data_IF_032403460477
#
_entry.id   IF_032403460477
#
_cell.length_a   1.000
_cell.length_b   1.000
_cell.length_c   1.000
_cell.angle_alpha   90.00
_cell.angle_beta   90.00
_cell.angle_gamma   90.00
#
_symmetry.space_group_name_H-M   'P 1'
#
loop_
_entity.id
_entity.type
_entity.pdbx_description
1 polymer ?
#
# COMPACT_ATOMS: atom_id res chain seq x y z
N UNK A 1 -51.69 -30.38 29.93
CA UNK A 1 -52.03 -28.96 30.22
C UNK A 1 -50.43 -28.27 30.81
N UNK A 2 -49.77 -27.42 30.38
CA UNK A 2 -50.44 -26.56 28.90
C UNK A 2 -50.12 -25.16 29.85
N UNK A 3 -49.15 -24.23 29.66
CA UNK A 3 -49.64 -22.86 29.21
C UNK A 3 -48.38 -22.77 29.04
N UNK A 4 -48.30 -22.03 27.54
CA UNK A 4 -46.73 -21.36 27.04
C UNK A 4 -47.22 -19.52 27.65
N UNK A 5 -46.24 -18.71 28.31
CA UNK A 5 -46.20 -17.55 28.30
C UNK A 5 -44.54 -17.34 27.65
N UNK A 6 -44.92 -17.48 26.39
CA UNK A 6 -43.62 -16.16 25.83
C UNK A 6 -43.82 -15.19 25.81
N UNK A 7 -42.87 -14.19 26.45
CA UNK A 7 -41.81 -12.95 26.30
C UNK A 7 -42.50 -11.88 26.69
N UNK A 8 -42.22 -10.32 27.22
CA UNK A 8 -41.68 -9.56 27.00
C UNK A 8 -40.91 -9.17 27.56
N UNK A 9 -39.59 -8.19 26.80
CA UNK A 9 -38.99 -6.92 27.81
C UNK A 9 -37.10 -7.72 28.36
N UNK A 10 -36.90 -8.91 27.16
CA UNK A 10 -35.06 -9.30 27.34
C UNK A 10 -34.46 -8.55 26.57
N UNK A 11 -33.81 -7.81 27.30
CA UNK A 11 -32.76 -7.00 26.67
C UNK A 11 -31.28 -8.06 26.43
N UNK A 12 -31.75 -8.01 25.06
CA UNK A 12 -30.04 -8.55 24.19
C UNK A 12 -28.81 -8.53 25.02
N UNK A 13 -28.62 -9.48 26.01
CA UNK A 13 -27.28 -9.54 27.10
C UNK A 13 -26.22 -10.62 26.21
N UNK A 14 -25.24 -9.72 25.16
CA UNK A 14 -23.94 -10.42 24.40
C UNK A 14 -23.75 -11.41 25.22
N UNK A 15 -23.44 -10.61 26.38
CA UNK A 15 -22.42 -11.13 27.44
C UNK A 15 -22.70 -12.22 28.31
N UNK A 16 -23.81 -12.09 28.64
CA UNK A 16 -24.73 -13.88 29.11
C UNK A 16 -24.69 -14.45 28.43
N UNK A 17 -25.04 -14.45 27.17
CA UNK A 17 -25.08 -15.58 26.10
C UNK A 17 -23.31 -16.27 25.98
N UNK A 18 -22.10 -15.61 26.19
CA UNK A 18 -20.59 -15.63 26.21
C UNK A 18 -20.89 -16.49 27.62
N UNK A 19 -20.87 -16.24 28.68
CA UNK A 19 -20.74 -16.75 30.16
C UNK A 19 -21.76 -17.85 29.81
N UNK A 20 -22.92 -18.64 29.09
CA UNK A 20 -23.97 -19.73 29.25
C UNK A 20 -22.67 -20.45 28.18
N UNK A 21 -22.40 -20.24 27.35
CA UNK A 21 -21.47 -20.94 26.22
C UNK A 21 -20.11 -21.63 27.01
N UNK A 22 -19.45 -20.45 27.51
CA UNK A 22 -18.21 -20.73 28.41
C UNK A 22 -18.66 -21.69 29.55
N UNK A 23 -19.71 -21.53 30.11
CA UNK A 23 -20.08 -22.65 31.47
C UNK A 23 -20.49 -24.04 30.77
N UNK A 24 -20.79 -23.83 29.12
CA UNK A 24 -21.32 -25.56 28.35
C UNK A 24 -20.20 -25.70 27.87
N UNK A 25 -19.53 -25.03 27.53
CA UNK A 25 -17.88 -25.88 26.87
C UNK A 25 -17.17 -26.11 28.27
N UNK A 26 -17.15 -25.19 29.26
CA UNK A 26 -16.09 -26.41 30.43
C UNK A 26 -17.26 -27.72 30.99
N UNK A 27 -18.57 -27.63 31.14
CA UNK A 27 -19.41 -29.04 31.34
C UNK A 27 -18.59 -30.17 30.21
N UNK A 28 -18.56 -29.44 29.54
CA UNK A 28 -18.35 -31.03 28.11
C UNK A 28 -16.25 -31.44 28.28
N UNK A 29 -15.88 -30.29 29.34
CA UNK A 29 -14.36 -30.77 29.39
C UNK A 29 -13.45 -29.62 28.07
N UNK A 30 -14.53 -28.79 27.89
CA UNK A 30 -13.49 -28.09 26.54
C UNK A 30 -12.61 -26.60 26.49
N UNK A 31 -11.76 -27.01 26.87
CA UNK A 31 -11.15 -25.70 27.29
C UNK A 31 -10.46 -25.02 26.08
N UNK A 32 -10.41 -23.68 26.32
CA UNK A 32 -9.33 -22.86 25.42
C UNK A 32 -8.26 -22.89 26.27
N UNK A 33 -7.35 -23.77 25.31
CA UNK A 33 -6.05 -23.87 26.33
C UNK A 33 -5.58 -23.83 27.46
N UNK A 34 -5.06 -25.03 28.18
CA UNK A 34 -4.65 -25.18 29.59
C UNK A 34 -2.93 -25.05 29.29
N UNK A 35 -2.41 -25.24 28.78
CA UNK A 35 -0.94 -25.61 28.63
C UNK A 35 -0.51 -24.73 28.21
N UNK A 36 0.26 -23.20 28.46
CA UNK A 36 0.95 -22.20 28.36
C UNK A 36 2.77 -23.15 28.31
N UNK A 37 3.71 -22.20 27.65
CA UNK A 37 5.11 -22.68 27.45
C UNK A 37 5.85 -21.59 29.17
N UNK A 38 6.28 -22.16 29.54
CA UNK A 38 7.09 -21.15 30.50
C UNK A 38 7.79 -20.26 30.19
N UNK A 39 7.09 -18.96 30.78
CA UNK A 39 7.40 -17.55 30.88
C UNK A 39 8.70 -17.10 30.38
N UNK A 40 10.03 -17.96 31.10
CA UNK A 40 11.07 -17.56 31.16
C UNK A 40 11.42 -18.22 29.65
N UNK A 41 11.25 -19.40 29.48
CA UNK A 41 11.99 -19.50 27.66
C UNK A 41 11.32 -18.89 26.86
N UNK A 42 10.45 -18.33 26.86
CA UNK A 42 9.52 -17.57 25.95
C UNK A 42 10.29 -15.97 25.99
N UNK A 43 10.56 -15.43 26.69
CA UNK A 43 11.24 -14.51 27.14
C UNK A 43 12.55 -14.48 26.50
N UNK A 44 13.66 -15.51 26.74
CA UNK A 44 14.67 -15.96 26.23
C UNK A 44 14.66 -16.05 24.79
N UNK A 45 13.60 -16.84 24.26
CA UNK A 45 13.81 -17.09 22.71
C UNK A 45 13.35 -15.94 22.10
N UNK A 46 12.50 -15.15 22.49
CA UNK A 46 12.08 -13.54 22.05
C UNK A 46 13.56 -12.73 22.04
N UNK A 47 14.53 -12.71 23.56
CA UNK A 47 15.85 -12.19 23.61
C UNK A 47 16.39 -12.65 22.32
N UNK A 48 16.79 -13.80 21.66
CA UNK A 48 17.61 -14.08 20.90
C UNK A 48 17.13 -14.04 19.75
N UNK A 49 15.95 -14.08 19.12
CA UNK A 49 15.40 -13.32 17.94
C UNK A 49 15.28 -11.50 18.19
N UNK A 50 15.79 -11.33 18.55
CA UNK A 50 15.89 -9.59 18.83
C UNK A 50 17.11 -9.25 18.15
N UNK A 51 18.08 -10.47 18.22
CA UNK A 51 19.63 -10.36 17.91
C UNK A 51 19.94 -10.42 17.08
N UNK A 52 18.44 -10.90 16.23
CA UNK A 52 18.83 -11.09 14.68
C UNK A 52 17.72 -9.93 14.10
N UNK A 53 18.33 -10.15 12.51
CA UNK A 53 17.27 -9.24 11.67
C UNK A 53 15.69 -9.25 12.53
N UNK A 54 15.49 -10.39 13.30
CA UNK A 54 13.92 -10.01 14.09
C UNK A 54 13.70 -9.02 14.99
N UNK A 55 14.37 -8.00 14.90
CA UNK A 55 14.39 -6.71 15.51
C UNK A 55 13.22 -5.60 14.80
N UNK A 56 13.32 -6.04 13.73
CA UNK A 56 11.74 -5.56 12.95
C UNK A 56 10.57 -5.88 13.08
N UNK A 57 10.42 -7.13 13.68
CA UNK A 57 8.84 -7.58 13.64
C UNK A 57 8.34 -6.69 14.74
N UNK A 58 7.20 -6.82 14.39
CA UNK A 58 6.00 -6.64 16.03
C UNK A 58 5.59 -7.89 16.94
N UNK A 59 5.25 -7.33 17.90
CA UNK A 59 4.56 -8.29 18.67
C UNK A 59 3.66 -9.40 18.01
N UNK A 60 2.44 -9.19 16.78
CA UNK A 60 1.75 -9.95 15.98
C UNK A 60 2.95 -10.88 15.11
N UNK A 61 3.55 -10.78 14.91
CA UNK A 61 4.73 -11.58 14.42
C UNK A 61 5.52 -12.24 15.04
N UNK A 62 5.82 -11.55 16.15
CA UNK A 62 6.59 -12.35 17.28
C UNK A 62 5.97 -13.65 17.56
N UNK A 63 4.28 -12.96 17.97
CA UNK A 63 3.87 -14.00 18.14
C UNK A 63 3.51 -15.55 17.61
N UNK A 64 3.24 -14.92 15.91
CA UNK A 64 3.26 -16.09 14.79
C UNK A 64 4.39 -16.57 15.21
N UNK A 65 5.96 -16.62 15.37
CA UNK A 65 7.19 -17.79 15.31
C UNK A 65 6.89 -18.34 16.65
N UNK A 66 6.47 -17.49 17.51
CA UNK A 66 6.85 -18.59 19.39
C UNK A 66 5.69 -20.03 18.45
N UNK A 67 4.76 -19.41 18.05
CA UNK A 67 3.72 -20.56 17.60
C UNK A 67 4.43 -21.52 16.52
N UNK A 68 5.41 -20.93 15.36
CA UNK A 68 5.81 -22.25 14.80
C UNK A 68 6.94 -22.89 15.14
N UNK A 69 7.71 -22.23 16.54
CA UNK A 69 8.79 -23.07 17.21
C UNK A 69 7.86 -23.51 18.61
N UNK A 70 6.56 -24.23 18.41
CA UNK A 70 6.36 -24.92 19.33
C UNK A 70 5.72 -24.67 20.38
N UNK A 71 5.93 -22.60 20.74
CA UNK A 71 5.36 -22.38 21.90
C UNK A 71 4.04 -22.44 21.84
N UNK A 72 3.27 -22.53 23.31
CA UNK A 72 2.30 -22.29 23.44
C UNK A 72 1.91 -20.87 24.08
N UNK A 73 1.82 -20.03 23.47
CA UNK A 73 1.79 -18.40 24.00
C UNK A 73 0.68 -18.02 23.87
N UNK A 74 0.30 -16.40 25.31
CA UNK A 74 -0.81 -15.04 24.82
C UNK A 74 -0.08 -14.73 23.88
N UNK A 75 -0.93 -14.16 23.17
CA UNK A 75 -0.51 -12.98 22.25
C UNK A 75 -0.25 -11.56 23.16
N UNK A 76 -1.19 -11.35 24.10
CA UNK A 76 -1.00 -10.49 24.97
C UNK A 76 0.45 -10.43 25.89
N UNK A 77 0.46 -11.29 26.41
CA UNK A 77 1.89 -12.15 26.77
C UNK A 77 3.18 -11.54 26.01
N UNK A 78 3.36 -11.94 24.98
CA UNK A 78 4.30 -11.42 23.95
C UNK A 78 3.98 -9.77 23.86
N UNK A 79 3.61 -9.55 23.72
CA UNK A 79 3.12 -8.14 23.73
C UNK A 79 3.52 -7.25 24.88
N UNK A 80 3.87 -7.96 26.30
CA UNK A 80 4.17 -7.23 27.24
C UNK A 80 5.74 -7.77 27.63
N UNK A 81 5.90 -8.76 27.28
CA UNK A 81 7.52 -9.40 27.14
C UNK A 81 8.49 -8.05 26.13
N UNK A 82 7.90 -8.22 25.22
CA UNK A 82 8.18 -7.37 23.89
C UNK A 82 8.75 -5.71 24.12
N UNK A 83 7.78 -5.20 25.02
CA UNK A 83 7.90 -4.10 25.67
C UNK A 83 9.01 -4.05 26.82
N UNK A 84 9.30 -5.18 27.45
CA UNK A 84 10.16 -4.62 28.51
C UNK A 84 11.42 -5.14 27.81
N UNK A 85 11.70 -6.49 27.29
CA UNK A 85 12.91 -6.73 26.03
C UNK A 85 13.64 -5.59 25.55
N UNK A 86 12.57 -5.00 24.70
CA UNK A 86 12.93 -3.85 23.58
C UNK A 86 11.77 -2.43 23.63
N UNK A 87 11.71 -1.91 24.96
CA UNK A 87 11.59 -0.83 24.45
C UNK A 87 11.60 0.17 24.32
N UNK A 88 12.81 0.58 23.62
CA UNK A 88 13.13 1.30 22.33
C UNK A 88 12.82 0.96 20.78
N UNK A 89 12.18 -0.09 20.59
CA UNK A 89 11.85 -0.88 19.13
C UNK A 89 10.78 -0.95 19.71
N UNK A 90 9.69 -0.89 20.76
CA UNK A 90 8.26 -0.96 20.76
C UNK A 90 8.02 0.70 20.74
N UNK A 91 8.85 1.71 21.10
CA UNK A 91 9.35 3.05 20.89
C UNK A 91 8.78 3.60 19.58
N UNK A 92 9.74 3.20 19.29
CA UNK A 92 10.02 3.46 17.80
C UNK A 92 9.03 3.26 16.70
N UNK A 93 8.48 2.31 17.20
CA UNK A 93 7.44 1.00 15.97
C UNK A 93 6.07 2.14 16.44
N UNK A 94 5.73 2.06 17.73
CA UNK A 94 4.55 3.26 18.21
C UNK A 94 4.58 4.75 18.02
N UNK A 95 5.88 5.04 17.73
CA UNK A 95 5.72 6.02 16.80
C UNK A 95 5.41 6.57 15.51
N UNK A 96 5.10 5.47 14.39
CA UNK A 96 4.55 5.43 12.96
C UNK A 96 4.72 6.57 12.32
N UNK A 97 5.87 7.56 12.82
CA UNK A 97 6.02 8.35 11.79
C UNK A 97 7.65 7.77 11.14
N UNK A 98 7.04 7.40 9.94
CA UNK A 98 8.09 7.55 8.50
C UNK A 98 8.83 8.98 8.60
N UNK A 99 10.41 8.53 9.24
CA UNK A 99 11.26 9.79 9.37
C UNK A 99 10.95 10.13 7.95
N UNK A 100 10.34 11.21 7.69
CA UNK A 100 9.99 11.98 6.21
C UNK A 100 11.18 12.53 5.76
N UNK A 101 12.22 12.24 5.20
CA UNK A 101 13.14 12.69 4.36
C UNK A 101 12.75 14.28 3.91
N UNK A 102 13.48 15.38 4.14
CA UNK A 102 12.85 16.97 4.31
C UNK A 102 13.34 16.75 2.03
N UNK A 103 12.37 16.18 1.44
CA UNK A 103 12.50 16.71 -0.18
C UNK A 103 12.34 18.20 -0.11
N UNK A 104 13.65 18.76 -0.57
CA UNK A 104 14.24 20.05 -0.89
C UNK A 104 13.92 19.77 -2.30
N UNK A 105 13.44 20.70 -2.97
CA UNK A 105 13.66 21.05 -4.41
C UNK A 105 14.09 23.00 -4.44
N UNK A 106 15.10 23.05 -5.49
CA UNK A 106 15.65 24.60 -5.94
C UNK A 106 14.19 25.37 -6.34
N UNK A 107 13.22 24.88 -6.91
CA UNK A 107 12.20 25.60 -7.53
C UNK A 107 10.85 24.85 -8.11
N UNK A 108 10.06 25.68 -8.59
CA UNK A 108 9.27 24.69 -9.79
C UNK A 108 9.54 24.48 -11.37
N UNK A 109 9.49 23.60 -11.66
CA UNK A 109 10.05 23.07 -12.77
C UNK A 109 11.28 22.59 -12.87
N UNK A 110 12.28 22.12 -11.59
CA UNK A 110 13.32 21.78 -11.61
C UNK A 110 13.83 20.32 -11.34
N UNK A 111 12.40 19.98 -10.75
CA UNK A 111 12.61 18.19 -10.60
C UNK A 111 10.86 17.69 -11.17
N UNK A 112 11.15 17.09 -12.12
CA UNK A 112 9.51 16.50 -12.48
C UNK A 112 9.62 14.61 -12.06
N UNK A 113 8.91 13.82 -11.04
CA UNK A 113 8.87 12.79 -10.77
C UNK A 113 7.44 11.96 -11.65
N UNK A 114 8.28 10.70 -12.57
CA UNK A 114 7.34 10.39 -13.38
C UNK A 114 7.44 9.36 -13.02
N UNK A 115 6.16 8.22 -12.81
CA UNK A 115 5.60 6.69 -12.35
C UNK A 115 4.27 6.51 -12.95
N UNK A 116 4.38 5.13 -12.50
CA UNK A 116 3.50 4.42 -13.19
C UNK A 116 2.23 3.84 -12.56
N UNK A 117 0.99 3.66 -12.54
CA UNK A 117 0.37 3.45 -11.14
C UNK A 117 -0.19 2.24 -11.91
N UNK A 118 -0.53 1.13 -11.10
CA UNK A 118 -0.33 -0.14 -11.65
C UNK A 118 -1.24 -1.34 -10.70
N UNK A 119 -1.62 0.03 -9.67
CA UNK A 119 -3.56 -1.07 -8.81
C UNK A 119 -4.19 -1.72 -9.49
N UNK A 120 -4.56 -0.81 -10.52
CA UNK A 120 -5.80 -1.10 -11.42
C UNK A 120 -5.40 -2.29 -12.96
N UNK A 121 -3.85 -2.47 -13.20
CA UNK A 121 -3.76 -3.43 -13.81
C UNK A 121 -3.97 -5.00 -14.66
N UNK A 122 -4.89 -5.10 -12.91
CA UNK A 122 -5.26 -6.37 -12.83
C UNK A 122 -6.65 -6.40 -13.74
N UNK A 123 -7.39 -5.21 -13.73
CA UNK A 123 -8.45 -5.28 -14.52
C UNK A 123 -8.08 -4.20 -15.83
N UNK A 124 -7.11 -4.22 -16.42
CA UNK A 124 -7.04 -3.63 -17.72
C UNK A 124 -6.46 -2.28 -17.68
N UNK A 125 -6.10 -1.83 -16.41
CA UNK A 125 -6.34 -0.25 -16.39
C UNK A 125 -4.88 0.13 -15.86
N UNK A 126 -4.17 1.13 -16.47
CA UNK A 126 -3.03 1.49 -16.01
C UNK A 126 -3.07 3.06 -15.79
N UNK A 127 -2.18 3.85 -14.55
CA UNK A 127 -2.57 5.45 -14.67
C UNK A 127 -1.33 6.00 -15.17
N UNK A 128 -0.85 6.51 -15.79
CA UNK A 128 0.44 7.22 -15.50
C UNK A 128 0.54 8.94 -15.28
N UNK A 129 1.50 8.83 -14.61
CA UNK A 129 1.12 10.17 -13.83
C UNK A 129 2.67 11.00 -13.85
N UNK A 130 2.64 11.82 -13.63
CA UNK A 130 3.69 13.24 -13.63
C UNK A 130 3.55 14.58 -12.44
N UNK A 131 4.57 14.68 -11.97
CA UNK A 131 4.31 15.67 -10.75
C UNK A 131 5.58 16.85 -10.68
N UNK A 132 4.86 18.14 -10.81
CA UNK A 132 6.13 18.69 -9.90
C UNK A 132 6.74 18.70 -8.74
N UNK A 133 8.25 18.52 -8.29
CA UNK A 133 8.89 18.18 -6.98
C UNK A 133 8.53 19.27 -6.12
N UNK A 134 8.10 20.38 -6.75
CA UNK A 134 8.44 21.69 -5.75
C UNK A 134 7.32 22.14 -5.61
N UNK A 135 6.12 22.05 -6.35
CA UNK A 135 4.90 23.05 -6.38
C UNK A 135 3.90 21.89 -5.80
N UNK A 136 3.72 20.42 -5.74
CA UNK A 136 3.10 19.35 -6.58
C UNK A 136 1.95 19.53 -7.32
N UNK A 137 2.23 20.51 -8.52
CA UNK A 137 1.32 20.69 -9.73
C UNK A 137 1.62 19.19 -10.37
N UNK A 138 0.44 18.62 -10.64
CA UNK A 138 0.13 17.15 -11.70
C UNK A 138 0.27 17.65 -12.70
N UNK A 139 1.66 17.68 -13.47
CA UNK A 139 1.49 17.78 -14.35
C UNK A 139 0.95 17.18 -15.92
N UNK A 140 1.19 16.11 -15.76
CA UNK A 140 0.19 15.03 -16.40
C UNK A 140 -0.37 13.77 -15.42
N UNK A 141 -1.84 13.40 -15.44
CA UNK A 141 -2.27 12.50 -15.22
C UNK A 141 -3.32 11.38 -16.18
N UNK A 142 -2.97 10.30 -16.94
CA UNK A 142 -3.15 10.13 -17.73
C UNK A 142 -3.71 8.60 -17.81
N UNK A 143 -5.22 8.26 -17.75
CA UNK A 143 -5.22 6.42 -17.73
C UNK A 143 -5.03 6.17 -19.21
N UNK A 144 -4.38 5.28 -18.86
CA UNK A 144 -4.64 3.85 -20.36
C UNK A 144 -4.58 2.50 -20.33
N UNK A 145 -4.11 1.89 -21.50
CA UNK A 145 -4.83 0.33 -21.76
C UNK A 145 -3.34 -0.29 -21.13
N UNK A 146 -2.08 0.37 -21.19
CA UNK A 146 -0.66 -0.21 -21.37
C UNK A 146 -0.06 1.14 -20.52
N UNK A 147 1.04 0.88 -20.04
CA UNK A 147 2.19 1.66 -19.26
C UNK A 147 3.14 0.84 -20.62
N UNK A 148 3.04 0.06 -21.30
CA UNK A 148 4.48 -0.23 -21.09
C UNK A 148 5.41 -0.32 -23.11
N UNK A 149 4.04 0.76 -23.52
CA UNK A 149 4.82 1.38 -24.50
C UNK A 149 5.63 2.45 -24.80
N UNK A 150 6.80 2.59 -24.38
CA UNK A 150 7.46 4.08 -24.25
C UNK A 150 6.99 5.46 -25.16
N UNK A 151 6.48 4.92 -26.29
CA UNK A 151 5.66 6.03 -27.46
C UNK A 151 4.69 6.47 -26.85
N UNK A 152 3.64 6.03 -26.32
CA UNK A 152 3.00 6.78 -25.17
C UNK A 152 2.93 7.55 -24.22
N UNK A 153 4.09 7.30 -23.41
CA UNK A 153 4.65 8.16 -22.31
C UNK A 153 5.30 9.29 -22.66
N UNK A 154 6.14 9.16 -23.85
CA UNK A 154 6.92 10.14 -24.23
C UNK A 154 5.77 11.28 -25.11
N UNK A 155 4.73 10.78 -25.71
CA UNK A 155 3.72 10.91 -26.03
C UNK A 155 3.23 12.51 -25.03
N UNK A 156 2.88 11.90 -23.68
CA UNK A 156 2.43 12.55 -22.99
C UNK A 156 3.60 13.81 -22.43
N UNK A 157 4.45 13.32 -23.08
CA UNK A 157 5.62 14.73 -21.82
C UNK A 157 6.32 15.62 -22.96
N UNK A 158 5.98 15.00 -24.63
CA UNK A 158 5.74 16.30 -25.46
C UNK A 158 4.64 17.21 -25.34
N UNK A 159 3.72 16.82 -25.29
CA UNK A 159 2.27 17.77 -24.82
C UNK A 159 2.69 18.39 -24.30
N UNK A 160 3.03 18.03 -22.30
CA UNK A 160 3.32 18.63 -21.44
C UNK A 160 4.19 19.66 -21.35
N UNK A 161 5.27 19.70 -22.23
CA UNK A 161 6.59 20.79 -22.29
C UNK A 161 5.68 21.54 -23.42
N UNK A 162 4.61 21.06 -24.37
CA UNK A 162 4.00 21.90 -25.41
C UNK A 162 3.03 22.73 -24.42
N UNK A 163 2.52 22.56 -23.69
CA UNK A 163 0.98 23.27 -22.85
C UNK A 163 2.15 23.95 -21.71
N UNK A 164 2.75 23.55 -21.03
CA UNK A 164 4.08 24.47 -19.92
C UNK A 164 5.11 25.19 -20.56
N UNK A 165 5.02 25.36 -22.08
CA UNK A 165 5.91 25.83 -22.72
C UNK A 165 7.66 25.79 -21.87
N UNK A 166 7.76 25.14 -21.15
CA UNK A 166 9.00 24.89 -20.48
C UNK A 166 9.80 23.76 -20.59
N UNK A 167 10.82 23.58 -20.28
CA UNK A 167 11.69 22.27 -20.01
C UNK A 167 11.88 21.98 -18.71
N UNK A 168 11.72 20.69 -17.78
CA UNK A 168 12.28 20.88 -16.28
C UNK A 168 13.61 20.80 -16.67
N UNK A 169 14.50 20.81 -14.98
CA UNK A 169 16.09 21.21 -15.20
C UNK A 169 15.93 19.45 -15.37
N UNK A 170 15.81 18.50 -14.33
CA UNK A 170 15.97 17.24 -13.84
C UNK A 170 14.99 16.48 -13.99
N UNK A 171 14.57 14.83 -15.04
CA UNK A 171 13.53 14.08 -15.36
C UNK A 171 13.84 13.13 -13.55
N UNK A 172 13.17 12.83 -12.88
CA UNK A 172 13.56 11.74 -11.92
C UNK A 172 12.20 10.20 -12.33
N UNK A 173 12.89 8.82 -12.76
CA UNK A 173 12.08 7.84 -12.72
C UNK A 173 12.78 6.81 -12.00
N UNK A 174 11.56 5.62 -11.76
CA UNK A 174 12.23 4.68 -11.65
C UNK A 174 13.18 3.33 -12.80
N UNK A 175 13.72 3.15 -12.79
CA UNK A 175 14.44 2.04 -13.83
C UNK A 175 13.39 1.22 -14.24
N UNK A 176 12.62 1.88 -15.33
CA UNK A 176 12.14 1.38 -16.36
C UNK A 176 11.93 1.40 -17.80
N UNK A 177 12.06 0.82 -18.45
CA UNK A 177 12.29 0.41 -20.32
C UNK A 177 11.52 1.42 -20.81
N UNK A 178 10.13 1.89 -20.36
CA UNK A 178 9.09 2.51 -20.62
C UNK A 178 9.79 4.03 -20.82
N UNK A 179 10.27 4.49 -19.82
CA UNK A 179 10.74 5.97 -19.69
C UNK A 179 12.16 6.02 -20.34
N UNK A 180 12.46 5.46 -21.07
CA UNK A 180 14.03 5.13 -22.11
C UNK A 180 14.04 6.29 -23.08
N UNK A 181 12.34 6.47 -23.85
CA UNK A 181 12.40 7.69 -24.99
C UNK A 181 12.28 9.05 -24.24
N UNK A 182 11.79 8.96 -22.86
CA UNK A 182 11.77 10.66 -22.03
C UNK A 182 12.98 11.10 -21.66
N UNK A 183 14.09 9.73 -21.43
CA UNK A 183 15.32 10.13 -20.62
C UNK A 183 16.15 10.78 -22.06
N UNK A 184 15.86 10.05 -23.13
CA UNK A 184 16.95 10.12 -24.24
C UNK A 184 16.19 12.16 -24.87
N UNK A 185 15.27 12.11 -25.08
CA UNK A 185 14.47 13.49 -25.58
C UNK A 185 15.21 14.25 -24.05
N UNK A 186 14.65 13.95 -23.08
CA UNK A 186 15.25 14.88 -21.54
C UNK A 186 16.96 15.74 -21.79
N UNK A 187 17.88 14.58 -22.44
CA UNK A 187 19.29 14.14 -22.51
C UNK A 187 19.51 15.35 -23.90
N UNK A 188 18.34 15.21 -24.62
CA UNK A 188 18.86 16.06 -25.92
C UNK A 188 18.77 17.06 -25.96
N UNK A 189 17.50 17.63 -25.44
CA UNK A 189 17.01 19.15 -25.31
C UNK A 189 18.02 19.64 -24.31
N UNK A 190 18.03 18.97 -23.28
CA UNK A 190 19.95 19.77 -22.30
C UNK A 190 21.01 19.77 -22.41
N UNK A 191 21.17 19.39 -23.95
CA UNK A 191 22.62 18.63 -24.20
C UNK A 191 23.23 20.26 -24.23
N UNK A 192 23.23 21.47 -24.75
CA UNK A 192 23.34 22.59 -23.92
C UNK A 192 23.12 23.44 -23.01
N UNK A 193 22.67 22.79 -21.96
CA UNK A 193 22.12 23.72 -20.70
C UNK A 193 22.71 23.46 -19.55
N UNK A 194 23.35 24.91 -18.72
CA UNK A 194 24.44 25.13 -17.65
C UNK A 194 24.11 23.74 -16.47
N UNK A 195 24.40 22.88 -15.82
CA UNK A 195 24.36 22.49 -14.92
C UNK A 195 24.52 21.02 -14.45
N UNK A 196 25.92 20.79 -13.48
CA UNK A 196 26.80 19.45 -13.55
C UNK A 196 25.79 18.47 -12.79
N UNK A 197 24.19 18.22 -13.32
CA UNK A 197 23.63 17.51 -12.83
C UNK A 197 22.51 16.44 -14.07
N UNK A 198 22.66 15.60 -14.27
CA UNK A 198 22.28 14.89 -15.29
C UNK A 198 21.23 14.73 -15.02
N UNK A 199 20.76 15.03 -16.43
CA UNK A 199 19.34 15.41 -17.19
C UNK A 199 18.16 14.38 -16.96
N UNK A 200 18.77 13.12 -16.70
CA UNK A 200 17.26 12.22 -16.35
C UNK A 200 17.79 11.36 -14.84
N UNK A 201 17.55 11.51 -13.77
CA UNK A 201 17.91 10.74 -13.10
C UNK A 201 17.20 9.53 -12.57
N UNK A 202 17.70 8.04 -12.65
CA UNK A 202 17.57 7.01 -12.37
C UNK A 202 17.08 6.71 -10.72
N UNK A 203 16.13 6.31 -9.84
CA UNK A 203 16.23 6.32 -8.64
C UNK A 203 15.22 5.00 -8.42
N UNK A 204 15.40 4.42 -7.56
CA UNK A 204 14.65 3.28 -6.33
C UNK A 204 13.41 3.86 -6.39
N UNK A 205 12.05 3.64 -6.06
CA UNK A 205 10.87 3.72 -6.00
C UNK A 205 10.60 5.27 -4.57
N UNK A 206 11.69 4.40 -3.54
CA UNK A 206 11.57 4.78 -2.68
C UNK A 206 12.44 6.72 -2.52
N UNK A 207 13.32 6.60 -3.92
CA UNK A 207 13.12 8.25 -4.12
C UNK A 207 12.32 8.95 -4.76
N UNK A 208 11.26 8.40 -5.28
CA UNK A 208 10.15 9.43 -6.14
C UNK A 208 8.98 9.72 -5.59
N UNK A 209 9.54 10.14 -3.39
CA UNK A 209 8.47 10.22 -2.62
C UNK A 209 7.37 11.40 -2.99
N UNK A 210 7.21 11.92 -3.75
CA UNK A 210 6.13 12.79 -4.38
C UNK A 210 5.01 12.46 -5.08
N UNK A 211 5.10 11.60 -5.96
CA UNK A 211 4.58 10.62 -6.99
C UNK A 211 3.26 9.55 -6.20
N UNK A 212 4.68 9.12 -5.46
CA UNK A 212 4.14 7.89 -4.22
C UNK A 212 3.17 8.72 -3.17
N UNK A 213 3.30 10.27 -2.67
CA UNK A 213 2.79 10.17 -1.98
C UNK A 213 1.37 10.86 -2.40
N UNK A 214 1.65 11.16 -4.05
CA UNK A 214 0.24 11.15 -4.44
C UNK A 214 -0.65 9.66 -4.83
N UNK A 215 0.02 9.26 -5.16
CA UNK A 215 -0.94 7.85 -5.15
C UNK A 215 -1.22 7.39 -4.16
N UNK A 216 -0.90 7.74 -3.19
CA UNK A 216 -1.37 7.53 -1.62
C UNK A 216 -2.81 7.65 -1.19
N UNK A 217 -2.85 9.39 -1.90
CA UNK A 217 -4.00 10.40 -2.03
C UNK A 217 -5.15 9.76 -3.01
N UNK A 218 -4.54 9.32 -4.37
CA UNK A 218 -5.61 9.01 -5.33
C UNK A 218 -6.08 7.61 -5.01
N UNK A 219 -5.44 6.48 -3.90
CA UNK A 219 -5.83 5.06 -3.65
C UNK A 219 -7.03 5.71 -2.64
N UNK A 220 -6.92 6.97 -1.55
CA UNK A 220 -8.21 6.44 -0.54
C UNK A 220 -8.87 7.66 -0.75
N UNK A 221 -8.93 8.27 -1.63
CA UNK A 221 -10.32 9.09 -2.58
C UNK A 221 -10.92 8.41 -3.33
N UNK A 222 -10.37 7.66 -3.96
CA UNK A 222 -11.39 6.81 -5.82
C UNK A 222 -10.72 5.53 -5.89
N UNK A 223 -9.64 5.21 -6.22
CA UNK A 223 -9.07 3.90 -6.91
C UNK A 223 -9.73 3.14 -5.88
N UNK A 224 -9.64 3.23 -4.34
CA UNK A 224 -10.26 2.18 -3.23
C UNK A 224 -11.82 1.96 -3.53
N UNK A 225 -12.74 2.51 -3.90
CA UNK A 225 -13.94 2.29 -4.23
C UNK A 225 -13.64 1.69 -5.65
N UNK A 226 -13.24 1.94 -6.69
CA UNK A 226 -12.76 0.94 -7.92
C UNK A 226 -12.54 -0.50 -7.62
N UNK A 227 -11.98 -0.88 -6.66
CA UNK A 227 -10.98 -1.80 -7.08
C UNK A 227 -12.22 -2.59 -6.39
N UNK A 228 -12.44 -2.24 -5.33
CA UNK A 228 -13.98 -2.90 -4.62
C UNK A 228 -15.11 -3.65 -5.24
N UNK A 229 -15.26 -2.39 -6.01
CA UNK A 229 -16.95 -2.54 -7.41
C UNK A 229 -15.87 -3.39 -8.30
N UNK A 230 -14.77 -3.85 -8.69
CA UNK A 230 -14.16 -4.61 -9.65
C UNK A 230 -14.44 -5.75 -8.99
N UNK A 231 -13.84 -5.85 -7.84
CA UNK A 231 -13.88 -7.54 -6.90
C UNK A 231 -15.23 -8.10 -7.15
N UNK A 232 -15.86 -7.15 -6.50
CA UNK A 232 -17.52 -7.26 -6.49
C UNK A 232 -17.84 -8.19 -7.66
N UNK A 233 -17.90 -7.29 -8.37
CA UNK A 233 -18.38 -7.65 -10.22
C UNK A 233 -17.65 -9.35 -10.53
N UNK A 234 -16.35 -9.52 -10.06
CA UNK A 234 -15.13 -10.40 -10.44
C UNK A 234 -16.66 -12.07 -9.27
N UNK A 235 -16.30 -11.39 -8.11
CA UNK A 235 -17.14 -12.14 -7.29
C UNK A 235 -18.90 -12.94 -7.90
N UNK A 236 -19.61 -11.79 -8.67
CA UNK A 236 -20.63 -12.29 -8.88
C UNK A 236 -20.62 -13.17 -10.66
N UNK A 237 -19.47 -13.19 -10.95
CA UNK A 237 -19.78 -13.89 -12.37
C UNK A 237 -19.61 -13.04 -13.48
N UNK A 238 -19.73 -11.88 -13.13
CA UNK A 238 -19.95 -10.87 -14.42
C UNK A 238 -18.44 -10.34 -15.04
N UNK A 239 -17.37 -11.03 -14.59
CA UNK A 239 -15.66 -10.99 -15.03
C UNK A 239 -14.74 -11.75 -14.92
N UNK A 240 -14.54 -12.67 -15.90
CA UNK A 240 -13.85 -13.79 -15.69
C UNK A 240 -12.29 -13.60 -15.65
N UNK A 241 -11.96 -12.59 -15.98
CA UNK A 241 -10.64 -11.86 -16.08
C UNK A 241 -10.08 -12.05 -17.67
N UNK A 242 -10.65 -12.46 -18.24
CA UNK A 242 -9.74 -13.04 -19.71
C UNK A 242 -9.87 -11.63 -20.54
N UNK A 243 -8.95 -11.87 -21.33
CA UNK A 243 -8.73 -10.90 -22.37
C UNK A 243 -9.35 -9.61 -23.13
N UNK A 244 -10.72 -10.31 -23.06
CA UNK A 244 -11.84 -9.71 -23.61
C UNK A 244 -12.85 -8.73 -22.75
N UNK A 245 -13.00 -9.33 -21.34
CA UNK A 245 -13.64 -8.75 -20.93
C UNK A 245 -12.84 -7.51 -20.38
N UNK A 246 -11.89 -7.73 -19.77
CA UNK A 246 -10.79 -6.13 -19.68
C UNK A 246 -11.05 -5.68 -20.64
N UNK A 247 -11.01 -5.68 -22.03
CA UNK A 247 -10.62 -4.86 -23.17
C UNK A 247 -12.17 -3.93 -23.54
N UNK A 248 -12.92 -4.95 -23.52
CA UNK A 248 -14.39 -4.81 -23.77
C UNK A 248 -15.71 -3.86 -23.10
N UNK A 249 -15.33 -4.79 -21.82
CA UNK A 249 -16.20 -3.98 -20.59
C UNK A 249 -15.66 -3.21 -19.55
N UNK A 250 -14.60 -3.02 -19.22
CA UNK A 250 -13.59 -2.28 -18.20
C UNK A 250 -13.15 -1.24 -18.67
N UNK A 251 -12.12 -1.19 -19.87
CA UNK A 251 -11.61 -0.65 -20.69
C UNK A 251 -11.95 0.90 -21.42
N UNK A 252 -13.46 -0.06 -21.89
CA UNK A 252 -14.53 0.90 -22.65
C UNK A 252 -15.46 1.80 -21.89
N UNK A 253 -16.20 1.13 -20.71
CA UNK A 253 -17.13 1.63 -20.09
C UNK A 253 -16.22 2.75 -19.15
N UNK A 254 -15.54 2.14 -18.32
CA UNK A 254 -15.06 2.82 -17.31
C UNK A 254 -13.77 3.72 -17.14
N UNK A 255 -13.16 4.06 -18.17
CA UNK A 255 -11.78 4.40 -18.25
C UNK A 255 -12.09 5.88 -19.00
N UNK A 256 -12.78 6.37 -19.32
CA UNK A 256 -13.63 7.68 -19.27
C UNK A 256 -14.25 8.27 -17.82
N UNK A 257 -14.75 7.62 -17.18
CA UNK A 257 -15.44 7.58 -15.94
C UNK A 257 -14.23 8.24 -14.77
N UNK A 258 -13.10 6.54 -15.12
CA UNK A 258 -12.19 6.65 -14.27
C UNK A 258 -11.00 8.53 -14.65
N UNK A 259 -10.88 8.61 -15.99
CA UNK A 259 -10.48 9.72 -15.96
C UNK A 259 -10.76 11.30 -15.43
N UNK A 260 -9.65 11.62 -14.69
CA UNK A 260 -9.87 12.78 -13.96
C UNK A 260 -9.72 13.42 -14.85
N UNK A 261 -10.66 14.55 -15.05
CA UNK A 261 -10.91 15.84 -15.76
C UNK A 261 -10.24 16.74 -14.97
#
# INVERSE_FOLDING_TARGET
MGTLCFMEGGQYDPAGQAFYRLRRLASYGLYRRKNFSDVLQVAMFIFEQLKSSSCLHGYRWMHSRCLQNGFIVQKEMVRILLGILDPSGVAARVKRKLKRRHYRSKGPNYIWHLDSYDKLKPYGICVNGCIDGFSRFIIWLRVGRSNNNPRIVAGFYVEALTYLERVPHSIRSDMGTENSYIAEMQSFLRRNGPGSRTAFLYGTSQHNQRIESWWGILRKECVQFWMEFFEQMKQDGYFTGDFIDKSRMIQYFFMDIIRIR
#
